data_IF_385349027414
#
_entry.id   IF_385349027414
#
_cell.length_a   1.000
_cell.length_b   1.000
_cell.length_c   1.000
_cell.angle_alpha   90.00
_cell.angle_beta   90.00
_cell.angle_gamma   90.00
#
_symmetry.space_group_name_H-M   'P 1'
#
loop_
_entity.id
_entity.type
_entity.pdbx_description
1 polymer ?
#
# COMPACT_ATOMS: atom_id res chain seq x y z
N UNK A 1 -20.54 24.41 -38.37
CA UNK A 1 -19.75 25.70 -38.17
C UNK A 1 -20.41 26.09 -36.32
N UNK A 2 -20.16 25.65 -35.33
CA UNK A 2 -20.09 25.67 -33.55
C UNK A 2 -19.19 25.11 -33.05
N UNK A 3 -18.30 26.13 -32.45
CA UNK A 3 -17.25 25.39 -31.42
C UNK A 3 -18.13 25.17 -30.23
N UNK A 4 -17.19 24.42 -29.26
CA UNK A 4 -17.23 24.91 -27.63
C UNK A 4 -16.59 23.52 -27.46
N UNK A 5 -16.04 23.38 -26.23
CA UNK A 5 -14.62 23.75 -26.38
C UNK A 5 -13.45 22.48 -25.16
N UNK A 6 -12.43 23.19 -26.48
CA UNK A 6 -11.29 22.09 -25.88
C UNK A 6 -10.63 21.79 -24.24
N UNK A 7 -11.16 21.48 -23.41
CA UNK A 7 -10.65 21.50 -22.27
C UNK A 7 -10.57 20.40 -20.92
N UNK A 8 -10.92 19.02 -21.59
CA UNK A 8 -11.37 17.87 -20.87
C UNK A 8 -10.25 17.04 -21.23
N UNK A 9 -9.35 16.69 -22.12
CA UNK A 9 -8.29 15.76 -23.10
C UNK A 9 -7.17 15.85 -22.13
N UNK A 10 -6.80 17.31 -21.27
CA UNK A 10 -5.84 17.55 -20.96
C UNK A 10 -5.16 17.05 -19.76
N UNK A 11 -5.40 16.40 -19.03
CA UNK A 11 -5.66 15.96 -17.48
C UNK A 11 -5.36 14.22 -17.92
N UNK A 12 -5.38 13.58 -18.81
CA UNK A 12 -4.80 12.37 -18.81
C UNK A 12 -3.05 12.62 -19.45
N UNK A 13 -2.98 13.06 -19.92
CA UNK A 13 -1.58 13.12 -20.20
C UNK A 13 -0.05 13.41 -19.80
N UNK A 14 -0.36 14.54 -18.02
CA UNK A 14 0.71 14.64 -17.79
C UNK A 14 1.21 13.22 -16.71
N UNK A 15 0.82 12.10 -16.37
CA UNK A 15 1.24 11.47 -15.50
C UNK A 15 2.19 10.40 -16.04
N UNK A 16 2.22 10.04 -17.02
CA UNK A 16 2.81 8.65 -17.23
C UNK A 16 3.99 8.98 -18.11
N UNK A 17 4.61 10.38 -18.53
CA UNK A 17 6.03 10.74 -19.02
C UNK A 17 7.29 11.44 -17.95
N UNK A 18 7.39 10.33 -16.68
CA UNK A 18 8.27 10.70 -15.56
C UNK A 18 8.88 9.48 -15.09
N UNK A 19 8.71 8.28 -15.14
CA UNK A 19 9.01 7.19 -14.05
C UNK A 19 9.93 6.14 -15.28
N UNK A 20 10.31 6.37 -16.25
CA UNK A 20 10.81 5.47 -17.21
C UNK A 20 12.56 6.13 -16.76
N UNK A 21 13.24 4.98 -16.26
CA UNK A 21 14.32 4.84 -15.35
C UNK A 21 14.65 3.86 -14.37
N UNK A 22 15.18 2.66 -14.47
CA UNK A 22 15.97 2.37 -13.89
C UNK A 22 16.38 0.20 -13.42
N UNK A 23 17.11 -0.37 -14.65
CA UNK A 23 17.54 -1.49 -14.46
C UNK A 23 16.82 -2.93 -13.47
N UNK A 24 17.11 -3.56 -14.27
CA UNK A 24 17.24 -5.09 -13.64
C UNK A 24 18.33 -5.57 -12.88
N UNK A 25 18.37 -6.01 -11.94
CA UNK A 25 19.94 -7.24 -11.92
C UNK A 25 18.68 -8.07 -10.80
N UNK A 26 18.86 -9.52 -11.69
CA UNK A 26 18.45 -10.34 -10.86
C UNK A 26 19.50 -11.12 -9.72
N UNK A 27 19.59 -12.13 -8.92
CA UNK A 27 20.36 -12.77 -7.93
C UNK A 27 19.44 -13.89 -7.44
N UNK A 28 20.60 -15.01 -7.76
CA UNK A 28 19.64 -16.55 -8.05
C UNK A 28 19.19 -16.69 -6.02
N UNK A 29 18.53 -18.00 -5.84
CA UNK A 29 17.79 -18.79 -5.39
C UNK A 29 18.52 -20.45 -5.23
N UNK A 30 19.15 -20.38 -4.38
CA UNK A 30 20.01 -21.65 -3.68
C UNK A 30 19.25 -22.76 -2.20
N UNK A 31 18.71 -23.22 -2.94
CA UNK A 31 18.28 -24.76 -1.51
C UNK A 31 18.89 -24.85 -0.47
N UNK A 32 17.99 -25.39 0.52
CA UNK A 32 18.82 -25.51 1.44
C UNK A 32 19.06 -26.83 2.04
N UNK A 33 20.13 -27.47 2.66
CA UNK A 33 20.13 -28.61 3.67
C UNK A 33 20.39 -28.19 5.16
N UNK A 34 19.35 -29.10 6.11
CA UNK A 34 19.57 -29.47 6.88
C UNK A 34 20.10 -30.58 7.58
N UNK A 35 21.00 -30.35 8.55
CA UNK A 35 21.57 -31.55 9.68
C UNK A 35 20.82 -31.32 10.57
N UNK A 36 20.28 -32.31 11.60
CA UNK A 36 20.04 -32.48 12.82
C UNK A 36 21.09 -32.68 13.96
N UNK A 37 20.84 -32.36 14.99
CA UNK A 37 21.52 -32.55 16.35
C UNK A 37 20.76 -32.36 17.27
N UNK A 38 20.62 -33.22 18.25
CA UNK A 38 20.12 -33.40 19.49
C UNK A 38 19.30 -32.33 20.52
N UNK A 39 18.31 -32.85 21.14
CA UNK A 39 17.87 -32.44 22.36
C UNK A 39 18.62 -32.53 23.44
N UNK A 40 18.39 -31.30 24.24
CA UNK A 40 18.21 -31.60 25.98
C UNK A 40 17.89 -29.39 26.08
N UNK A 41 17.26 -29.43 26.80
CA UNK A 41 16.99 -28.34 27.99
C UNK A 41 15.92 -27.71 27.46
N UNK A 42 14.82 -28.19 27.92
CA UNK A 42 13.53 -27.38 27.80
C UNK A 42 13.64 -25.67 28.48
N UNK A 43 13.58 -24.93 27.50
CA UNK A 43 13.42 -23.55 28.65
C UNK A 43 12.54 -23.07 28.73
N UNK A 44 11.72 -22.26 30.19
CA UNK A 44 10.84 -21.23 29.84
C UNK A 44 10.49 -20.50 28.55
N UNK A 45 9.83 -20.64 27.71
CA UNK A 45 9.20 -19.94 26.88
C UNK A 45 8.70 -18.13 26.93
N UNK A 46 10.13 -17.72 27.33
CA UNK A 46 10.03 -16.21 27.55
C UNK A 46 9.81 -16.06 25.63
N UNK A 47 8.38 -14.81 26.15
CA UNK A 47 8.17 -14.70 24.41
C UNK A 47 9.13 -13.96 24.04
N UNK A 48 10.01 -14.34 22.76
CA UNK A 48 10.63 -13.26 22.35
C UNK A 48 10.34 -11.84 21.68
N UNK A 49 10.46 -11.03 22.04
CA UNK A 49 9.86 -9.68 21.54
C UNK A 49 10.85 -9.51 20.29
N UNK A 50 10.02 -8.96 19.14
CA UNK A 50 11.06 -8.62 17.83
C UNK A 50 10.36 -7.35 16.68
N UNK A 51 11.64 -7.15 15.96
CA UNK A 51 10.95 -6.00 15.48
C UNK A 51 11.25 -6.30 13.86
N UNK A 52 10.24 -6.11 13.20
CA UNK A 52 10.49 -6.71 11.26
C UNK A 52 10.29 -5.39 10.63
N UNK A 53 11.43 -5.28 9.86
CA UNK A 53 11.32 -3.69 9.33
C UNK A 53 10.85 -4.17 7.50
N UNK A 54 9.57 -3.51 7.26
CA UNK A 54 8.99 -3.55 6.28
C UNK A 54 10.13 -3.16 5.42
N UNK A 55 10.42 -4.06 4.16
CA UNK A 55 11.27 -3.36 3.05
C UNK A 55 10.51 -2.46 2.04
N UNK A 56 11.70 -1.42 1.67
CA UNK A 56 11.05 -0.01 0.69
C UNK A 56 10.08 0.74 1.10
N UNK A 57 9.82 0.57 2.46
CA UNK A 57 9.32 1.38 3.03
C UNK A 57 9.85 2.93 3.71
N UNK A 58 11.10 3.38 3.34
CA UNK A 58 12.04 4.60 4.09
C UNK A 58 11.59 5.53 3.05
N UNK A 59 11.48 6.83 3.85
CA UNK A 59 10.22 8.07 3.12
C UNK A 59 11.41 9.31 3.59
N UNK A 60 11.88 10.02 3.09
CA UNK A 60 12.15 11.56 3.13
C UNK A 60 11.50 12.67 2.52
N UNK A 61 11.48 13.34 3.69
CA UNK A 61 10.74 14.54 3.38
C UNK A 61 11.78 15.92 2.76
N UNK A 62 12.16 16.03 1.78
CA UNK A 62 13.25 16.55 0.84
C UNK A 62 13.07 18.23 0.77
N UNK A 63 13.07 19.22 1.24
CA UNK A 63 12.07 20.46 0.52
C UNK A 63 13.69 20.92 -0.23
N UNK A 64 14.60 20.51 -0.31
CA UNK A 64 15.79 21.58 -1.35
C UNK A 64 16.58 19.89 -1.71
N UNK A 65 17.12 19.61 -2.98
CA UNK A 65 18.20 18.88 -2.51
C UNK A 65 19.25 19.46 -2.18
N UNK A 66 20.13 18.54 -0.86
CA UNK A 66 21.46 18.67 -0.15
C UNK A 66 21.04 19.44 0.38
N UNK A 67 19.68 19.38 1.11
CA UNK A 67 19.49 20.19 2.51
C UNK A 67 19.34 18.86 3.43
N UNK A 68 18.84 18.62 4.68
CA UNK A 68 18.80 17.64 5.50
C UNK A 68 17.17 17.68 5.07
N UNK A 69 16.85 15.81 5.16
CA UNK A 69 15.53 16.02 5.14
C UNK A 69 14.88 16.71 6.55
N UNK A 70 13.65 17.23 6.04
CA UNK A 70 12.56 17.96 7.44
C UNK A 70 12.18 16.73 8.18
N UNK A 71 11.57 15.82 7.09
CA UNK A 71 11.20 14.44 8.26
C UNK A 71 11.97 13.09 7.08
N UNK A 72 11.68 12.03 8.12
CA UNK A 72 12.34 10.77 7.87
C UNK A 72 11.49 10.03 8.55
N UNK A 73 10.98 8.83 7.79
CA UNK A 73 9.75 7.89 8.69
C UNK A 73 10.23 6.40 7.35
N UNK A 74 10.31 5.17 8.38
CA UNK A 74 10.18 4.02 8.02
C UNK A 74 8.78 3.29 8.86
N UNK A 75 8.35 2.03 8.16
CA UNK A 75 7.33 0.99 8.79
C UNK A 75 8.17 -0.24 9.05
N UNK A 76 7.79 -0.31 10.51
CA UNK A 76 8.09 -1.75 11.10
C UNK A 76 6.95 -2.81 11.53
N UNK A 77 7.03 -3.69 11.62
CA UNK A 77 5.86 -4.59 12.84
C UNK A 77 6.67 -5.28 14.08
N UNK A 78 6.36 -4.95 14.98
CA UNK A 78 6.77 -4.95 16.41
C UNK A 78 5.62 -5.86 16.85
N UNK A 79 6.44 -7.04 17.38
CA UNK A 79 5.99 -8.50 17.64
C UNK A 79 5.97 -8.55 19.36
N UNK A 80 5.01 -8.61 20.34
CA UNK A 80 5.17 -8.90 21.79
C UNK A 80 3.87 -10.04 22.34
N UNK A 81 4.92 -10.91 22.86
CA UNK A 81 3.40 -12.38 22.98
C UNK A 81 2.86 -12.62 21.93
N UNK A 82 1.78 -12.59 22.10
CA UNK A 82 0.42 -13.34 20.82
C UNK A 82 0.12 -11.91 20.36
N UNK A 83 0.71 -10.45 20.34
CA UNK A 83 0.34 -9.74 19.44
C UNK A 83 1.77 -9.07 18.75
N UNK A 84 0.54 -8.47 17.54
CA UNK A 84 1.41 -7.42 16.74
C UNK A 84 1.35 -6.30 16.44
N UNK A 85 1.44 -5.08 16.43
CA UNK A 85 1.21 -3.88 16.08
C UNK A 85 1.97 -3.68 14.59
N UNK A 86 1.44 -2.90 13.70
CA UNK A 86 2.04 -2.04 12.60
C UNK A 86 2.23 -0.95 13.07
N UNK A 87 3.99 -0.30 12.87
CA UNK A 87 4.15 1.02 13.33
C UNK A 87 4.95 1.76 12.91
N UNK A 88 4.42 3.10 11.73
CA UNK A 88 5.37 3.84 11.13
C UNK A 88 6.15 4.99 12.13
N UNK A 89 7.74 4.64 12.28
CA UNK A 89 8.11 5.64 12.70
C UNK A 89 8.38 7.15 11.86
N UNK A 90 8.12 8.28 12.73
CA UNK A 90 9.02 9.84 11.77
C UNK A 90 9.46 10.42 13.08
N UNK A 91 10.83 10.27 12.42
CA UNK A 91 11.09 11.27 12.95
C UNK A 91 11.05 12.66 11.99
N UNK A 92 11.00 13.91 12.99
CA UNK A 92 10.23 15.19 12.61
C UNK A 92 12.05 16.02 13.13
N UNK A 93 12.54 17.03 12.04
CA UNK A 93 13.44 17.67 12.60
C UNK A 93 15.00 17.61 11.95
N UNK A 94 15.76 18.93 12.44
CA UNK A 94 17.17 18.83 11.20
C UNK A 94 17.76 18.46 13.10
N UNK A 95 19.17 17.55 12.90
CA UNK A 95 20.10 17.22 13.65
C UNK A 95 21.72 17.94 13.80
N UNK A 96 21.35 18.48 12.26
CA UNK A 96 22.46 19.12 12.09
C UNK A 96 22.12 20.32 11.08
N UNK A 97 22.32 21.42 12.41
CA UNK A 97 21.90 23.00 12.22
C UNK A 97 23.20 23.70 11.43
N UNK A 98 24.31 22.91 11.41
CA UNK A 98 25.70 24.03 11.05
C UNK A 98 26.13 23.47 9.73
N UNK A 99 26.69 24.18 8.48
CA UNK A 99 26.99 24.37 7.18
C UNK A 99 28.06 23.20 6.81
N UNK A 100 28.47 22.65 7.94
CA UNK A 100 29.94 21.75 8.23
C UNK A 100 29.65 20.35 7.68
N UNK A 101 30.43 19.92 7.19
CA UNK A 101 30.34 18.85 6.41
C UNK A 101 29.04 17.64 5.72
N UNK A 102 29.61 16.85 4.98
CA UNK A 102 28.29 16.25 3.58
C UNK A 102 27.79 15.36 4.43
N UNK A 103 26.11 15.97 4.29
CA UNK A 103 24.90 15.04 5.23
C UNK A 103 25.46 13.83 5.00
N UNK A 104 24.53 13.10 5.69
CA UNK A 104 24.83 11.77 5.70
C UNK A 104 24.02 10.94 4.83
N UNK A 105 24.38 9.72 4.31
CA UNK A 105 23.92 9.51 2.59
C UNK A 105 22.36 9.18 2.91
N UNK A 106 21.13 9.08 2.33
CA UNK A 106 20.39 8.21 2.47
C UNK A 106 20.32 6.75 2.88
N UNK A 107 21.09 6.17 2.35
CA UNK A 107 21.07 4.68 3.05
C UNK A 107 22.10 4.90 4.74
N UNK A 108 22.75 5.64 4.63
CA UNK A 108 22.96 5.91 6.03
C UNK A 108 21.83 6.64 7.34
N UNK A 109 21.56 7.49 6.89
CA UNK A 109 20.43 7.93 7.61
C UNK A 109 19.44 7.28 8.02
N UNK A 110 19.03 5.73 6.73
CA UNK A 110 18.03 4.66 6.75
C UNK A 110 18.60 3.81 8.07
N UNK A 111 20.00 3.94 7.88
CA UNK A 111 20.22 2.70 9.01
C UNK A 111 20.53 3.23 10.62
N UNK A 112 20.87 4.48 10.22
CA UNK A 112 20.61 5.46 11.89
C UNK A 112 18.77 5.31 12.16
N UNK A 113 18.36 5.43 11.47
CA UNK A 113 16.92 5.32 11.90
C UNK A 113 16.15 4.01 12.41
N UNK A 114 17.18 2.87 11.59
CA UNK A 114 16.66 1.90 12.24
C UNK A 114 17.29 1.54 13.43
N UNK A 115 18.51 1.96 13.66
CA UNK A 115 19.32 1.78 14.60
C UNK A 115 18.71 2.48 16.31
N UNK A 116 17.96 3.50 15.94
CA UNK A 116 16.62 4.19 16.93
C UNK A 116 16.19 3.24 17.08
N UNK A 117 15.16 2.87 16.38
CA UNK A 117 13.91 1.95 16.27
C UNK A 117 13.96 0.81 17.19
N UNK A 118 15.32 -0.09 16.79
CA UNK A 118 15.93 -0.74 17.88
C UNK A 118 15.97 -0.77 19.02
N UNK A 119 16.75 0.57 19.41
CA UNK A 119 16.51 1.09 20.72
C UNK A 119 15.43 1.65 21.64
N UNK A 120 13.83 1.62 21.07
CA UNK A 120 13.09 1.82 21.56
C UNK A 120 12.41 0.80 22.43
N UNK A 121 11.61 0.75 23.95
CA UNK A 121 11.00 0.23 24.28
C UNK A 121 9.45 0.37 23.98
N UNK A 122 9.24 -0.53 23.06
CA UNK A 122 7.81 -0.37 22.77
C UNK A 122 6.72 -1.05 23.45
N UNK A 123 6.78 -1.86 25.01
CA UNK A 123 6.30 -2.46 25.40
C UNK A 123 5.75 -0.60 26.62
N UNK A 124 6.54 -0.03 26.43
CA UNK A 124 6.41 1.11 27.13
C UNK A 124 5.20 2.28 26.85
N UNK A 125 4.97 1.93 24.86
CA UNK A 125 4.34 2.93 24.19
C UNK A 125 2.86 2.05 24.24
N UNK A 126 1.71 3.02 24.69
CA UNK A 126 0.49 2.89 23.85
C UNK A 126 0.12 2.50 22.45
N UNK A 127 0.64 1.49 21.80
CA UNK A 127 0.58 1.56 20.50
C UNK A 127 -0.89 1.01 20.50
N UNK A 128 -1.17 1.69 19.25
CA UNK A 128 -3.05 1.40 18.98
C UNK A 128 -3.36 0.16 18.41
N UNK A 129 -4.30 -0.85 18.68
CA UNK A 129 -4.76 -2.05 18.11
C UNK A 129 -5.22 -2.05 16.65
N UNK A 130 -5.58 -2.83 15.75
CA UNK A 130 -5.96 -2.87 14.65
C UNK A 130 -5.39 -2.08 13.46
N UNK A 131 -4.61 -1.70 13.41
CA UNK A 131 -4.55 -0.27 12.96
C UNK A 131 -2.98 -0.01 12.67
N UNK A 132 -2.59 0.73 11.70
CA UNK A 132 -1.01 1.51 11.79
C UNK A 132 -1.02 2.78 13.11
N UNK A 133 -0.15 2.64 13.87
CA UNK A 133 0.35 3.79 14.84
C UNK A 133 1.96 4.19 14.52
N UNK A 134 1.13 5.56 14.35
CA UNK A 134 2.19 6.65 13.85
C UNK A 134 2.94 7.39 15.08
N UNK A 135 4.31 6.71 15.55
CA UNK A 135 5.09 7.29 16.06
C UNK A 135 5.69 8.36 15.56
N UNK A 136 5.65 9.86 16.19
CA UNK A 136 6.01 11.11 15.58
C UNK A 136 7.12 11.32 16.57
N UNK A 137 8.63 10.74 16.19
CA UNK A 137 9.65 11.30 17.38
C UNK A 137 10.28 12.61 16.96
N UNK A 138 10.18 13.86 17.78
CA UNK A 138 10.93 14.99 18.07
C UNK A 138 11.77 15.48 19.31
N UNK A 139 12.62 16.40 18.26
CA UNK A 139 13.60 16.67 19.36
C UNK A 139 13.50 17.94 20.13
N UNK A 140 13.45 17.82 21.81
CA UNK A 140 12.99 19.28 22.74
C UNK A 140 14.38 20.43 22.22
N UNK A 141 14.05 21.45 21.93
CA UNK A 141 14.77 22.42 22.31
C UNK A 141 13.91 23.41 23.20
N UNK A 142 14.86 23.27 24.45
CA UNK A 142 14.20 23.96 25.09
C UNK A 142 13.24 24.11 26.24
N UNK A 143 12.99 24.33 27.48
CA UNK A 143 11.62 24.45 28.38
C UNK A 143 10.34 24.82 27.72
N UNK A 144 10.02 25.74 26.91
CA UNK A 144 9.17 26.40 26.50
C UNK A 144 7.92 26.18 25.74
N UNK A 145 8.04 24.86 25.31
CA UNK A 145 6.92 24.31 24.29
C UNK A 145 6.92 22.39 24.56
N UNK A 146 6.23 22.25 25.96
CA UNK A 146 5.75 20.73 25.99
C UNK A 146 4.20 20.90 25.48
N UNK A 147 4.17 20.61 24.42
CA UNK A 147 2.75 20.34 23.74
C UNK A 147 2.61 19.41 24.02
N UNK A 148 1.18 19.38 24.91
CA UNK A 148 0.16 18.30 25.67
C UNK A 148 0.51 17.02 25.83
N UNK A 149 0.64 16.60 24.60
CA UNK A 149 0.60 15.12 23.65
C UNK A 149 2.10 14.58 23.98
N UNK A 150 3.54 15.37 23.90
CA UNK A 150 4.80 14.26 23.88
C UNK A 150 4.96 14.09 25.05
N UNK A 151 5.42 12.49 24.81
CA UNK A 151 5.65 11.54 25.96
C UNK A 151 7.31 11.35 25.91
N UNK A 152 7.60 11.55 26.94
CA UNK A 152 9.05 11.07 27.00
C UNK A 152 9.33 9.65 26.66
N UNK A 153 10.61 9.54 25.64
CA UNK A 153 10.74 7.99 24.69
C UNK A 153 11.50 7.21 26.06
N UNK A 154 11.28 5.89 26.39
CA UNK A 154 11.54 4.82 26.88
C UNK A 154 13.05 4.01 25.78
N UNK A 155 14.05 4.06 26.00
CA UNK A 155 15.27 3.18 25.40
C UNK A 155 15.18 2.23 26.14
N UNK A 156 15.18 0.21 25.41
CA UNK A 156 15.66 -0.58 26.45
C UNK A 156 17.23 -0.95 25.92
N UNK A 157 17.71 -0.36 25.30
CA UNK A 157 19.07 -0.31 24.58
C UNK A 157 19.59 1.26 24.44
N UNK A 158 20.82 1.55 24.94
CA UNK A 158 21.57 2.83 23.85
C UNK A 158 21.74 3.19 22.50
N UNK A 159 21.21 4.10 21.93
CA UNK A 159 21.49 4.60 20.28
C UNK A 159 23.52 4.14 20.16
N UNK A 160 23.80 3.55 19.05
CA UNK A 160 25.13 3.22 18.78
C UNK A 160 25.40 4.67 19.23
N UNK A 161 27.41 4.80 19.80
CA UNK A 161 27.70 6.07 19.69
C UNK A 161 27.75 6.61 18.18
N UNK A 162 28.08 6.18 17.07
CA UNK A 162 28.37 6.96 16.32
C UNK A 162 26.94 6.91 15.47
N UNK A 163 25.64 6.88 16.03
CA UNK A 163 24.41 7.53 16.10
C UNK A 163 24.21 8.69 15.61
N UNK A 164 23.52 9.65 14.93
CA UNK A 164 23.25 10.89 14.64
C UNK A 164 22.35 11.15 16.09
N UNK A 165 21.19 10.27 16.58
CA UNK A 165 20.32 10.23 17.75
C UNK A 165 20.94 10.21 18.92
N UNK A 166 21.95 9.55 19.24
CA UNK A 166 23.03 9.14 20.93
C UNK A 166 23.06 10.36 21.47
N UNK A 167 23.82 11.57 21.24
CA UNK A 167 23.90 13.00 21.46
C UNK A 167 22.71 13.48 21.85
N UNK A 168 21.51 13.18 21.45
CA UNK A 168 20.12 13.78 22.09
C UNK A 168 19.39 13.09 22.20
N UNK A 169 18.87 11.33 22.43
CA UNK A 169 18.24 10.61 23.00
C UNK A 169 17.51 10.64 24.06
N UNK A 170 18.45 11.25 25.25
CA UNK A 170 17.39 11.70 26.33
C UNK A 170 16.47 13.22 25.85
N UNK A 171 16.72 13.82 25.25
CA UNK A 171 15.45 14.84 24.50
C UNK A 171 14.71 14.13 23.55
N UNK A 172 14.87 13.33 23.36
CA UNK A 172 14.00 12.86 22.19
C UNK A 172 12.52 12.39 23.37
N UNK A 173 11.04 13.15 22.58
CA UNK A 173 9.99 12.87 23.23
C UNK A 173 8.49 12.55 21.59
N UNK A 174 7.62 11.45 21.86
CA UNK A 174 7.37 10.94 20.75
C UNK A 174 5.68 11.44 21.01
N UNK A 175 5.18 11.30 19.77
CA UNK A 175 3.58 12.23 19.92
C UNK A 175 2.63 10.65 19.32
N UNK A 176 2.03 10.02 19.67
CA UNK A 176 1.10 8.64 19.23
C UNK A 176 -0.33 9.06 18.64
N UNK A 177 -0.25 8.67 17.48
CA UNK A 177 -1.19 8.53 16.88
C UNK A 177 -1.63 7.80 15.94
N UNK A 178 -3.17 7.74 14.74
CA UNK A 178 -3.43 6.58 13.80
C UNK A 178 -2.21 7.79 12.76
N UNK A 179 -1.83 6.20 11.95
CA UNK A 179 -1.42 6.77 10.58
C UNK A 179 -2.33 7.48 9.43
N UNK A 180 -2.81 8.58 9.42
CA UNK A 180 -3.35 9.01 8.77
C UNK A 180 -3.64 8.08 6.91
N UNK A 181 -2.82 8.28 6.67
CA UNK A 181 -1.73 7.42 5.24
C UNK A 181 -2.32 5.94 5.42
N UNK A 182 -2.54 5.72 6.15
CA UNK A 182 -2.46 3.83 6.33
C UNK A 182 -3.45 3.55 5.27
N UNK A 183 -3.06 2.46 4.59
CA UNK A 183 -4.26 1.61 3.63
C UNK A 183 -5.62 1.79 4.78
N UNK A 184 -6.85 1.80 4.08
CA UNK A 184 -8.01 1.71 4.56
C UNK A 184 -9.04 0.61 3.66
N UNK A 185 -8.52 -0.52 4.53
CA UNK A 185 -9.22 -1.78 3.98
C UNK A 185 -11.02 -1.70 4.25
N UNK A 186 -11.85 -1.44 3.32
CA UNK A 186 -13.42 -2.10 3.22
C UNK A 186 -13.67 -3.21 4.28
N UNK A 187 -14.61 -2.68 5.48
CA UNK A 187 -15.63 -3.70 5.58
C UNK A 187 -15.78 -4.63 4.65
N UNK A 188 -15.91 -5.80 4.80
CA UNK A 188 -16.89 -6.55 3.31
C UNK A 188 -17.58 -7.50 4.03
N UNK A 189 -18.88 -7.36 3.67
CA UNK A 189 -19.93 -7.76 4.33
C UNK A 189 -20.78 -8.52 3.14
N UNK A 190 -21.01 -9.97 2.61
CA UNK A 190 -21.94 -10.54 1.85
C UNK A 190 -23.12 -10.72 1.47
N UNK A 191 -24.08 -9.96 2.38
CA UNK A 191 -25.26 -10.36 2.87
C UNK A 191 -26.25 -9.33 2.34
N UNK A 192 -26.16 -8.62 1.99
CA UNK A 192 -27.37 -7.53 0.57
C UNK A 192 -27.04 -7.79 -0.23
N UNK A 193 -26.27 -8.05 -1.61
CA UNK A 193 -25.89 -8.40 -2.46
C UNK A 193 -24.97 -9.45 -2.89
N UNK A 194 -25.48 -11.03 -2.60
CA UNK A 194 -24.03 -11.82 -2.54
C UNK A 194 -23.40 -11.73 -4.02
N UNK A 195 -22.19 -11.81 -3.81
CA UNK A 195 -21.08 -11.60 -4.90
C UNK A 195 -20.13 -12.96 -4.52
N UNK A 196 -19.67 -13.41 -5.74
CA UNK A 196 -18.82 -14.71 -5.21
C UNK A 196 -17.60 -13.97 -4.55
N UNK A 197 -16.88 -14.54 -3.53
CA UNK A 197 -15.84 -14.35 -3.15
C UNK A 197 -14.58 -15.00 -3.33
N UNK A 198 -13.40 -14.97 -3.19
CA UNK A 198 -11.93 -15.49 -3.22
C UNK A 198 -11.31 -15.21 -2.03
N UNK A 199 -10.68 -15.87 -1.68
CA UNK A 199 -9.24 -15.49 -0.56
C UNK A 199 -8.16 -14.98 -0.74
N UNK A 200 -7.32 -14.45 -0.36
CA UNK A 200 -6.19 -13.68 -0.85
C UNK A 200 -5.58 -14.76 -1.29
N UNK A 201 -5.21 -15.55 -0.74
CA UNK A 201 -4.37 -16.83 -0.80
C UNK A 201 -4.55 -17.36 -1.70
N UNK A 202 -5.58 -17.48 -2.60
CA UNK A 202 -6.08 -18.13 -3.42
C UNK A 202 -5.53 -17.16 -4.95
N UNK A 203 -5.11 -15.85 -4.21
CA UNK A 203 -5.12 -15.18 -5.57
C UNK A 203 -3.30 -15.20 -6.20
N UNK A 204 -3.20 -16.15 -7.24
CA UNK A 204 -1.61 -15.47 -7.72
C UNK A 204 -1.44 -14.65 -9.04
N UNK A 205 -0.55 -13.81 -8.79
CA UNK A 205 -0.09 -12.61 -9.01
C UNK A 205 1.14 -13.15 -10.36
N UNK A 206 0.87 -12.82 -11.65
CA UNK A 206 1.72 -13.07 -12.72
C UNK A 206 2.66 -12.08 -13.89
N UNK A 207 1.53 -10.86 -13.80
CA UNK A 207 1.97 -9.83 -14.38
C UNK A 207 1.44 -8.90 -14.08
N UNK A 208 2.53 -7.52 -13.88
CA UNK A 208 1.54 -6.73 -13.36
C UNK A 208 1.31 -6.12 -14.82
N UNK A 209 0.22 -5.32 -14.77
CA UNK A 209 -0.21 -4.59 -15.99
C UNK A 209 0.22 -2.52 -15.21
N UNK A 210 -0.25 -2.42 -14.47
CA UNK A 210 0.00 -0.94 -13.87
C UNK A 210 0.26 -1.16 -12.10
N UNK A 211 0.37 -0.11 -11.58
CA UNK A 211 0.43 0.12 -10.42
C UNK A 211 -1.03 -0.36 -9.29
N UNK A 212 -0.78 -1.55 -9.26
CA UNK A 212 -2.00 -2.33 -8.13
C UNK A 212 -3.02 -2.76 -9.28
N UNK A 213 -2.70 -3.57 -10.35
CA UNK A 213 -3.35 -3.99 -11.24
C UNK A 213 -2.51 -4.76 -11.85
N UNK A 214 -3.15 -6.22 -11.81
CA UNK A 214 -2.15 -7.60 -12.32
C UNK A 214 -2.99 -8.42 -12.98
N UNK A 215 -2.21 -9.56 -13.98
CA UNK A 215 -2.57 -10.72 -14.47
C UNK A 215 -2.92 -11.46 -13.14
N UNK A 216 -3.89 -12.22 -13.23
CA UNK A 216 -3.71 -13.41 -11.88
C UNK A 216 -4.54 -14.66 -12.35
N UNK A 217 -4.32 -15.36 -11.94
CA UNK A 217 -4.94 -16.84 -11.73
C UNK A 217 -5.76 -17.35 -10.14
N UNK A 218 -6.52 -17.97 -10.27
CA UNK A 218 -6.92 -18.66 -8.58
C UNK A 218 -6.63 -20.24 -8.67
N UNK A 219 -6.21 -20.28 -7.47
CA UNK A 219 -5.67 -21.90 -6.78
C UNK A 219 -4.59 -22.14 -7.86
N UNK A 220 -3.96 -21.79 -8.90
CA UNK A 220 -3.30 -22.17 -10.43
C UNK A 220 -4.34 -22.76 -11.27
N UNK A 221 -5.55 -22.48 -11.52
CA UNK A 221 -6.20 -22.62 -12.53
C UNK A 221 -5.84 -22.17 -14.11
N UNK A 222 -6.08 -22.71 -14.99
CA UNK A 222 -5.80 -22.25 -16.27
C UNK A 222 -6.07 -21.06 -16.67
N UNK A 223 -7.49 -20.35 -15.97
CA UNK A 223 -8.38 -18.91 -16.36
C UNK A 223 -7.46 -18.06 -15.88
N UNK A 224 -7.39 -17.11 -16.60
CA UNK A 224 -6.58 -15.88 -16.27
C UNK A 224 -8.00 -14.65 -16.21
N UNK A 225 -7.59 -13.88 -14.98
CA UNK A 225 -7.96 -12.66 -14.87
C UNK A 225 -7.11 -11.45 -14.70
N UNK A 226 -8.02 -10.02 -14.06
CA UNK A 226 -7.53 -8.96 -13.71
C UNK A 226 -7.74 -8.73 -12.19
N UNK A 227 -6.87 -8.77 -11.45
CA UNK A 227 -7.26 -8.36 -10.27
C UNK A 227 -6.53 -6.92 -9.66
N UNK A 228 -7.83 -5.98 -9.54
CA UNK A 228 -7.54 -4.74 -9.08
C UNK A 228 -7.18 -5.23 -7.40
N UNK A 229 -6.08 -3.90 -6.80
CA UNK A 229 -5.45 -4.00 -5.45
C UNK A 229 -5.86 -3.17 -4.75
N UNK A 230 -6.43 -3.15 -3.47
CA UNK A 230 -6.63 -1.81 -2.86
C UNK A 230 -5.10 -1.43 -2.11
N UNK A 231 -4.02 -2.14 -1.59
CA UNK A 231 -3.02 -2.07 -1.19
C UNK A 231 -2.39 -1.96 -2.57
N UNK A 232 -2.03 -0.97 -3.09
CA UNK A 232 -1.29 -0.41 -4.33
C UNK A 232 0.54 0.59 -3.94
N UNK A 233 1.12 0.68 -4.74
CA UNK A 233 1.93 1.75 -4.07
C UNK A 233 1.57 3.63 -4.55
N UNK A 234 1.03 4.50 -3.70
CA UNK A 234 0.80 5.77 -4.02
C UNK A 234 -0.11 5.54 -3.48
N UNK A 235 -1.20 4.50 -2.87
CA UNK A 235 -2.43 5.02 -1.77
C UNK A 235 -2.58 5.92 -0.95
N UNK A 236 -3.88 6.52 -1.47
CA UNK A 236 -3.97 7.70 -1.02
C UNK A 236 -5.44 7.27 -0.27
N UNK A 237 -6.04 7.80 1.15
CA UNK A 237 -7.15 7.27 1.90
C UNK A 237 -8.65 7.50 1.05
N UNK A 238 -8.43 8.13 0.00
CA UNK A 238 -9.64 8.30 -1.00
C UNK A 238 -9.83 7.28 -1.68
N UNK A 239 -8.84 6.90 -2.38
CA UNK A 239 -8.82 5.61 -2.89
C UNK A 239 -9.82 4.31 -2.80
N UNK A 240 -9.78 4.08 -1.01
CA UNK A 240 -10.61 3.33 -0.84
C UNK A 240 -12.21 3.66 -1.12
N UNK A 241 -12.70 4.35 -1.16
CA UNK A 241 -13.95 5.21 -1.62
C UNK A 241 -14.12 4.68 -2.49
N UNK A 242 -12.99 5.11 -3.99
CA UNK A 242 -13.09 5.00 -5.56
C UNK A 242 -13.53 3.29 -5.80
N UNK A 243 -12.55 2.83 -5.22
CA UNK A 243 -12.98 1.33 -4.82
C UNK A 243 -14.30 0.45 -5.02
N UNK A 244 -14.27 1.13 -3.23
CA UNK A 244 -15.90 0.73 -2.99
C UNK A 244 -17.06 0.92 -4.04
N UNK A 245 -16.86 2.04 -4.69
CA UNK A 245 -17.72 2.80 -5.83
C UNK A 245 -17.64 1.85 -7.19
N UNK A 246 -16.64 1.92 -7.45
CA UNK A 246 -15.77 0.50 -8.52
C UNK A 246 -16.76 -0.59 -8.31
N UNK A 247 -16.41 -1.47 -7.22
CA UNK A 247 -16.81 -2.65 -6.79
C UNK A 247 -18.38 -2.64 -6.68
N UNK A 248 -19.60 -1.58 -5.99
CA UNK A 248 -20.44 -1.57 -6.22
C UNK A 248 -21.20 -0.81 -8.05
N UNK A 249 -20.60 -0.23 -8.38
CA UNK A 249 -21.02 -0.13 -9.82
C UNK A 249 -20.60 -1.02 -10.97
N UNK A 250 -19.65 -2.21 -10.53
CA UNK A 250 -19.55 -3.41 -11.14
C UNK A 250 -20.66 -4.68 -11.14
N UNK A 251 -21.27 -4.47 -9.69
CA UNK A 251 -22.19 -5.25 -9.11
C UNK A 251 -23.72 -4.76 -10.32
N UNK A 252 -23.92 -3.59 -10.48
CA UNK A 252 -24.80 -2.93 -10.89
C UNK A 252 -25.22 -3.19 -12.69
N UNK A 253 -23.48 -3.01 -12.94
CA UNK A 253 -23.61 -3.78 -14.21
C UNK A 253 -23.31 -4.91 -15.15
N UNK A 254 -23.85 -6.10 -13.93
CA UNK A 254 -23.57 -7.06 -14.42
C UNK A 254 -23.87 -7.60 -14.98
N UNK A 255 -23.57 -8.49 -16.46
CA UNK A 255 -24.10 -9.09 -17.27
C UNK A 255 -24.59 -7.86 -18.60
N UNK A 256 -23.58 -6.98 -18.62
CA UNK A 256 -24.09 -5.90 -20.08
C UNK A 256 -22.75 -6.58 -20.51
N UNK A 257 -23.08 -6.73 -21.59
CA UNK A 257 -22.36 -7.10 -23.00
C UNK A 257 -21.43 -5.40 -23.16
N UNK A 258 -19.77 -5.68 -23.06
CA UNK A 258 -19.41 -4.57 -23.31
C UNK A 258 -18.58 -3.67 -22.06
N UNK A 259 -18.48 -4.55 -21.05
CA UNK A 259 -18.83 -3.90 -19.79
C UNK A 259 -17.51 -5.31 -19.05
N UNK A 260 -16.51 -5.13 -18.39
CA UNK A 260 -15.17 -5.62 -17.97
C UNK A 260 -16.49 -6.32 -17.12
N UNK A 261 -16.49 -7.57 -16.91
CA UNK A 261 -17.70 -8.04 -15.64
C UNK A 261 -16.62 -8.80 -14.40
N UNK A 262 -17.62 -8.57 -13.52
CA UNK A 262 -17.18 -8.67 -12.07
C UNK A 262 -17.16 -10.25 -12.05
N UNK A 263 -15.64 -10.72 -11.43
CA UNK A 263 -15.63 -12.47 -11.29
C UNK A 263 -15.94 -12.35 -9.82
N UNK A 264 -15.22 -11.41 -8.54
CA UNK A 264 -15.94 -11.32 -7.45
C UNK A 264 -14.61 -10.70 -6.85
N UNK A 265 -15.43 -10.57 -5.44
CA UNK A 265 -14.55 -9.60 -4.44
C UNK A 265 -13.42 -9.98 -3.82
N UNK A 266 -12.03 -9.95 -4.00
CA UNK A 266 -11.19 -10.69 -3.52
C UNK A 266 -10.91 -10.01 -2.00
N UNK A 267 -11.35 -11.11 -0.65
CA UNK A 267 -11.22 -10.98 0.64
C UNK A 267 -10.16 -11.52 1.63
N UNK A 268 -9.99 -10.81 2.92
CA UNK A 268 -8.69 -11.72 4.25
C UNK A 268 -9.50 -11.08 5.20
N UNK A 269 -8.63 -11.72 6.30
CA UNK A 269 -8.51 -11.13 7.28
C UNK A 269 -8.23 -9.73 7.42
N UNK A 270 -8.28 -8.67 8.33
CA UNK A 270 -7.35 -6.93 8.44
C UNK A 270 -5.81 -7.64 8.63
N UNK A 271 -5.37 -6.96 7.60
CA UNK A 271 -3.85 -6.67 7.70
C UNK A 271 -3.30 -6.78 8.64
N UNK A 272 -3.62 -5.57 9.27
CA UNK A 272 -3.33 -4.65 11.02
C UNK A 272 -3.94 -5.40 12.18
N UNK A 273 -4.48 -6.20 11.85
CA UNK A 273 -5.32 -7.51 13.36
C UNK A 273 -3.83 -7.36 14.26
N UNK A 274 -4.26 -7.05 15.64
CA UNK A 274 -3.38 -7.21 16.62
C UNK A 274 -3.50 -8.42 17.27
N UNK A 275 -4.48 -9.22 17.22
CA UNK A 275 -4.36 -10.69 17.71
C UNK A 275 -4.50 -11.47 16.75
N UNK A 276 -3.93 -12.28 16.15
CA UNK A 276 -3.76 -13.42 15.38
C UNK A 276 -4.59 -14.32 15.78
N UNK A 277 -4.78 -14.58 16.77
CA UNK A 277 -5.44 -15.88 17.16
C UNK A 277 -6.70 -16.34 17.25
N UNK A 278 -7.48 -15.16 17.77
CA UNK A 278 -8.77 -15.00 17.97
C UNK A 278 -10.03 -14.72 16.58
N UNK A 279 -10.16 -16.36 16.18
CA UNK A 279 -10.79 -16.42 14.63
C UNK A 279 -12.52 -15.78 14.79
N UNK A 280 -12.28 -15.45 16.52
CA UNK A 280 -14.03 -14.69 16.77
C UNK A 280 -14.47 -13.32 16.49
N UNK A 281 -13.25 -12.73 16.00
CA UNK A 281 -13.31 -11.25 15.48
C UNK A 281 -12.93 -10.95 14.12
N UNK A 282 -13.10 -12.02 13.45
CA UNK A 282 -12.41 -11.67 11.95
C UNK A 282 -13.49 -10.90 10.91
N UNK A 283 -13.11 -9.17 11.69
CA UNK A 283 -13.22 -8.59 10.20
C UNK A 283 -12.77 -8.86 9.07
N UNK A 284 -13.81 -9.27 8.07
CA UNK A 284 -13.20 -9.60 6.51
C UNK A 284 -13.13 -7.88 5.88
N UNK A 285 -12.09 -8.38 5.35
CA UNK A 285 -12.05 -6.63 4.94
C UNK A 285 -12.21 -7.08 3.56
N UNK A 286 -11.96 -6.31 2.55
CA UNK A 286 -12.04 -6.31 0.58
C UNK A 286 -10.36 -5.91 0.97
N UNK A 287 -9.56 -6.92 -0.06
CA UNK A 287 -8.17 -6.48 -0.45
C UNK A 287 -8.06 -6.46 -1.58
N UNK A 288 -9.41 -6.36 -2.95
CA UNK A 288 -9.60 -6.15 -3.78
C UNK A 288 -10.58 -6.56 -5.09
N UNK A 289 -10.73 -6.47 -6.42
CA UNK A 289 -11.69 -7.03 -7.25
C UNK A 289 -10.86 -7.96 -8.33
N UNK A 290 -11.83 -8.58 -8.54
CA UNK A 290 -11.29 -9.48 -9.85
C UNK A 290 -12.32 -9.48 -10.63
N UNK A 291 -11.63 -9.48 -11.76
CA UNK A 291 -12.13 -9.16 -13.07
C UNK A 291 -11.62 -10.12 -14.20
N UNK A 292 -12.68 -9.85 -15.45
CA UNK A 292 -12.31 -11.12 -16.74
C UNK A 292 -11.30 -10.41 -17.00
N UNK A 293 -10.64 -11.78 -17.76
CA UNK A 293 -9.53 -10.77 -18.32
C UNK A 293 -9.98 -10.86 -20.38
N UNK A 294 -9.40 -9.77 -20.83
CA UNK A 294 -9.50 -9.54 -22.24
C UNK A 294 -7.95 -9.69 -23.01
N UNK A 295 -8.00 -10.55 -23.83
CA UNK A 295 -6.67 -11.22 -24.42
C UNK A 295 -6.19 -10.50 -25.24
N UNK A 296 -6.73 -9.49 -25.95
CA UNK A 296 -6.38 -8.64 -27.15
C UNK A 296 -5.76 -7.20 -26.79
N UNK A 297 -5.86 -7.08 -25.23
CA UNK A 297 -5.34 -5.55 -24.43
C UNK A 297 -6.25 -4.39 -24.67
N UNK A 298 -5.64 -3.72 -24.82
CA UNK A 298 -6.24 -2.38 -24.36
C UNK A 298 -6.72 -1.83 -25.97
N UNK A 299 -7.48 -1.05 -26.32
CA UNK A 299 -8.27 -0.45 -27.40
C UNK A 299 -6.43 0.37 -27.94
N UNK A 300 -5.65 1.12 -26.96
CA UNK A 300 -4.54 1.84 -27.37
C UNK A 300 -3.73 1.19 -27.70
N UNK A 301 -2.91 -0.27 -27.23
CA UNK A 301 -2.38 -1.31 -27.84
C UNK A 301 -2.53 -1.34 -29.37
N UNK A 302 -3.55 -1.80 -29.42
CA UNK A 302 -4.26 -2.09 -30.95
C UNK A 302 -4.04 -1.40 -31.87
N UNK A 303 -4.27 -0.11 -31.93
CA UNK A 303 -3.71 1.26 -32.11
C UNK A 303 -1.87 1.55 -32.41
N UNK A 304 -1.80 1.27 -31.60
CA UNK A 304 -0.04 1.33 -31.82
C UNK A 304 0.58 0.30 -32.26
N UNK A 305 -0.37 -0.88 -32.66
CA UNK A 305 -0.05 -2.46 -33.38
C UNK A 305 0.26 -1.56 -34.82
N UNK A 306 1.09 -2.18 -35.69
CA UNK A 306 1.02 -1.87 -36.94
C UNK A 306 0.36 -2.52 -37.89
N UNK A 307 -0.88 -3.19 -37.81
CA UNK A 307 -1.76 -4.10 -38.16
C UNK A 307 -2.67 -3.03 -39.07
N UNK A 308 -2.49 -3.65 -40.26
CA UNK A 308 -3.32 -2.91 -41.66
C UNK A 308 -4.78 -2.80 -41.65
N UNK A 309 -5.83 -3.83 -41.16
CA UNK A 309 -6.79 -3.65 -41.02
C UNK A 309 -7.13 -3.82 -39.57
N UNK A 310 -7.95 -2.62 -39.56
CA UNK A 310 -8.92 -2.48 -38.06
C UNK A 310 -10.24 -2.31 -38.29
N UNK A 311 -11.08 -2.97 -37.82
CA UNK A 311 -12.31 -3.13 -37.54
C UNK A 311 -12.92 -1.83 -37.01
N UNK A 312 -12.55 -1.03 -36.73
CA UNK A 312 -12.75 0.80 -36.84
C UNK A 312 -14.35 0.55 -36.15
N UNK A 313 -15.03 0.27 -37.36
CA UNK A 313 -16.37 0.30 -37.54
C UNK A 313 -17.31 -0.67 -36.34
N UNK A 314 -16.33 -1.53 -36.08
CA UNK A 314 -17.10 -2.68 -35.44
C UNK A 314 -17.02 -2.07 -34.17
N UNK A 315 -15.61 -1.74 -33.68
CA UNK A 315 -15.72 -0.87 -32.14
C UNK A 315 -16.00 0.42 -31.92
N UNK A 316 -16.94 0.73 -32.94
CA UNK A 316 -17.16 2.08 -32.72
C UNK A 316 -18.55 1.12 -32.51
N UNK A 317 -19.60 0.87 -33.21
CA UNK A 317 -21.01 0.01 -32.95
C UNK A 317 -20.68 -0.66 -31.34
N UNK A 318 -19.70 -1.17 -31.20
CA UNK A 318 -19.78 -1.70 -29.65
C UNK A 318 -19.60 -0.73 -28.55
N UNK A 319 -19.05 0.31 -28.75
CA UNK A 319 -19.13 1.20 -27.61
C UNK A 319 -20.18 2.32 -27.65
N UNK A 320 -20.34 2.41 -28.84
CA UNK A 320 -22.02 3.21 -28.92
C UNK A 320 -22.87 2.15 -27.97
N UNK A 321 -23.18 1.09 -28.67
CA UNK A 321 -24.22 0.41 -28.22
C UNK A 321 -24.27 0.13 -26.63
N UNK A 322 -22.80 -0.53 -25.80
CA UNK A 322 -22.39 -0.25 -24.24
C UNK A 322 -22.52 1.27 -23.85
N UNK A 323 -22.40 2.32 -24.66
CA UNK A 323 -22.37 3.64 -23.94
C UNK A 323 -24.40 3.56 -23.57
N UNK A 324 -24.97 3.33 -24.87
CA UNK A 324 -26.33 3.84 -24.70
C UNK A 324 -26.97 2.72 -23.50
N UNK A 325 -26.46 1.56 -23.41
CA UNK A 325 -27.11 0.43 -22.32
C UNK A 325 -26.55 1.01 -21.09
N UNK A 326 -25.60 1.94 -21.15
CA UNK A 326 -25.21 2.09 -19.57
C UNK A 326 -25.78 3.57 -19.09
N UNK A 327 -26.00 4.12 -20.48
CA UNK A 327 -27.09 5.55 -19.96
C UNK A 327 -28.14 4.99 -19.49
N UNK A 328 -28.57 4.26 -20.06
CA UNK A 328 -30.28 3.71 -19.73
C UNK A 328 -30.19 2.98 -18.49
N UNK A 329 -29.45 2.46 -18.17
CA UNK A 329 -29.30 1.87 -16.36
C UNK A 329 -28.68 3.11 -15.63
N UNK A 330 -27.47 3.75 -16.09
CA UNK A 330 -27.20 5.07 -15.13
C UNK A 330 -28.39 6.45 -14.93
N UNK A 331 -29.62 6.82 -15.80
CA UNK A 331 -30.10 7.74 -15.72
C UNK A 331 -30.97 7.51 -14.70
N UNK A 332 -30.64 6.55 -13.39
CA UNK A 332 -31.40 6.71 -12.30
C UNK A 332 -30.36 6.53 -11.20
N UNK A 333 -29.06 6.60 -11.10
CA UNK A 333 -28.18 7.04 -10.17
C UNK A 333 -27.07 7.57 -11.43
N UNK A 334 -26.11 8.65 -10.47
CA UNK A 334 -24.98 9.52 -11.09
C UNK A 334 -24.34 8.65 -10.13
N UNK A 335 -23.00 8.36 -10.86
CA UNK A 335 -21.86 7.66 -10.17
C UNK A 335 -20.94 8.06 -11.67
N UNK A 336 -19.99 8.55 -11.66
CA UNK A 336 -18.92 8.76 -12.81
C UNK A 336 -18.27 7.23 -13.45
N UNK A 337 -18.83 6.90 -14.32
CA UNK A 337 -17.91 5.68 -15.05
C UNK A 337 -16.64 5.95 -15.65
N UNK A 338 -15.28 6.06 -14.85
CA UNK A 338 -14.01 6.43 -16.21
C UNK A 338 -13.88 4.47 -16.03
N UNK A 339 -13.32 4.40 -17.21
CA UNK A 339 -13.03 3.27 -17.78
C UNK A 339 -12.16 3.42 -18.90
N UNK A 340 -11.21 1.96 -18.95
CA UNK A 340 -10.86 1.84 -20.41
C UNK A 340 -11.42 0.75 -21.35
N UNK A 341 -10.94 0.93 -22.40
CA UNK A 341 -11.44 0.21 -23.48
C UNK A 341 -10.65 -1.25 -23.73
N UNK A 342 -11.00 -2.45 -23.78
CA UNK A 342 -10.86 -3.30 -24.24
C UNK A 342 -10.77 -3.94 -25.38
N UNK A 343 -9.96 -4.24 -26.28
CA UNK A 343 -10.67 -5.63 -27.19
C UNK A 343 -10.99 -6.78 -27.21
#
# INVERSE_FOLDING_TARGET
MMFLPTATLTLIWRGIARLLRFNEQSVAFIPKTYEQQSIDSIPKIYEEQSVDFIPRTYEEDIRKRGVEPAARSLRLVYHSAHREWHVKVTFKGTLQAVQTSTFASKPERRTQLVNLCLCIDFDRLELLDDTVTELIITYQQGATTTTRSCQTIHFKSTPDIESEYASIANRLCVIIRKDPYRVRFPTFENTVDPIHTRDLSQITKTQEFSMGVCKACVNSDETTYVYKEVDRPLYEPRDTNVLEQELHNLKLLRGIEGVAQLVAAVVSGNPYQTIKTSKVDNQTVLRGILLEYHSNGTLEDVLRSQTKKRPWRQWALQLTDTLSKLHAYCNGNFGIITGQIFE
#
